data_IF_656557399954
#
_entry.id   IF_656557399954
#
_cell.length_a   1.000
_cell.length_b   1.000
_cell.length_c   1.000
_cell.angle_alpha   90.00
_cell.angle_beta   90.00
_cell.angle_gamma   90.00
#
_symmetry.space_group_name_H-M   'P 1'
#
loop_
_entity.id
_entity.type
_entity.pdbx_description
1 polymer ?
#
# COMPACT_ATOMS: atom_id res chain seq x y z
N UNK A 1 -13.56 -26.53 19.04
CA UNK A 1 -14.13 -25.87 17.32
C UNK A 1 -12.27 -26.13 17.18
N UNK A 2 -12.22 -26.86 16.45
CA UNK A 2 -10.27 -26.99 15.80
C UNK A 2 -10.33 -25.86 14.80
N UNK A 3 -9.47 -24.98 15.00
CA UNK A 3 -8.95 -23.41 14.49
C UNK A 3 -8.39 -23.89 13.23
N UNK A 4 -8.24 -23.70 12.39
CA UNK A 4 -7.50 -23.69 10.92
C UNK A 4 -6.05 -22.95 11.24
N UNK A 5 -5.06 -23.76 11.18
CA UNK A 5 -3.51 -23.54 11.92
C UNK A 5 -2.99 -22.37 10.69
N UNK A 6 -3.17 -21.52 11.17
CA UNK A 6 -2.35 -20.99 9.63
C UNK A 6 -0.87 -21.08 10.05
N UNK A 7 0.03 -21.55 8.82
CA UNK A 7 1.46 -22.17 9.45
C UNK A 7 2.32 -20.75 9.03
N UNK A 8 1.71 -19.48 9.25
CA UNK A 8 2.78 -18.48 8.87
C UNK A 8 3.74 -17.98 9.91
N UNK A 9 4.81 -18.64 9.44
CA UNK A 9 6.05 -17.87 10.29
C UNK A 9 6.66 -16.48 9.63
N UNK A 10 6.23 -15.15 10.43
CA UNK A 10 6.51 -14.03 10.37
C UNK A 10 8.20 -13.93 10.15
N UNK A 11 8.77 -14.10 10.72
CA UNK A 11 10.20 -13.94 10.71
C UNK A 11 10.83 -14.19 8.99
N UNK A 12 10.52 -15.67 8.63
CA UNK A 12 10.62 -15.96 7.15
C UNK A 12 10.53 -14.99 6.11
N UNK A 13 9.06 -14.57 6.40
CA UNK A 13 7.87 -13.55 5.61
C UNK A 13 8.73 -12.25 5.73
N UNK A 14 9.38 -11.42 6.74
CA UNK A 14 10.33 -10.48 7.18
C UNK A 14 11.14 -10.53 6.19
N UNK A 15 11.83 -11.56 6.40
CA UNK A 15 13.21 -12.18 6.00
C UNK A 15 12.89 -11.81 3.57
N UNK A 16 12.07 -12.42 4.10
CA UNK A 16 11.84 -12.53 2.10
C UNK A 16 11.66 -11.13 1.46
N UNK A 17 10.49 -10.41 2.29
CA UNK A 17 10.23 -9.08 1.70
C UNK A 17 11.74 -7.93 1.46
N UNK A 18 12.30 -8.24 3.44
CA UNK A 18 13.81 -7.29 3.37
C UNK A 18 14.44 -8.09 1.89
N UNK A 19 14.93 -8.96 1.07
CA UNK A 19 15.28 -9.50 -0.17
C UNK A 19 14.39 -8.83 -1.05
N UNK A 20 13.30 -8.77 -1.35
CA UNK A 20 12.58 -8.05 -2.43
C UNK A 20 12.82 -6.43 -2.56
N UNK A 21 12.71 -5.78 -1.21
CA UNK A 21 12.93 -4.26 -1.21
C UNK A 21 14.54 -4.29 -0.64
N UNK A 22 15.46 -5.34 -0.68
CA UNK A 22 17.08 -5.37 -1.45
C UNK A 22 17.48 -4.31 0.23
N UNK A 23 16.51 -4.48 1.74
CA UNK A 23 16.67 -4.29 2.48
C UNK A 23 17.66 -5.06 3.58
N UNK A 24 18.93 -4.62 4.18
CA UNK A 24 20.10 -5.43 4.74
C UNK A 24 19.07 -5.10 5.92
N UNK A 25 19.73 -6.04 6.95
CA UNK A 25 19.47 -6.31 8.26
C UNK A 25 19.86 -5.53 8.96
N UNK A 26 20.82 -4.50 8.40
CA UNK A 26 22.03 -3.36 9.61
C UNK A 26 20.96 -2.03 9.34
N UNK A 27 20.53 -1.98 7.76
CA UNK A 27 19.41 -0.74 7.22
C UNK A 27 18.52 -1.34 8.24
N UNK A 28 17.56 -2.21 8.13
CA UNK A 28 16.29 -2.71 8.90
C UNK A 28 16.74 -2.08 10.31
N UNK A 29 17.86 -2.86 11.11
CA UNK A 29 17.86 -2.51 12.74
C UNK A 29 18.03 -0.79 12.29
N UNK A 30 18.80 0.11 11.91
CA UNK A 30 18.92 1.91 11.47
C UNK A 30 17.29 1.96 11.41
N UNK A 31 16.60 1.57 11.00
CA UNK A 31 14.93 2.31 10.82
C UNK A 31 14.44 1.95 12.05
N UNK A 32 14.13 1.00 12.54
CA UNK A 32 13.79 0.79 13.44
C UNK A 32 14.60 1.04 15.15
N UNK A 33 15.34 1.88 14.66
CA UNK A 33 16.16 2.44 16.06
C UNK A 33 16.61 1.20 17.37
N UNK A 34 16.74 -0.31 16.43
CA UNK A 34 17.21 -1.50 17.53
C UNK A 34 18.41 -1.62 17.05
N UNK A 35 19.31 -2.42 18.08
CA UNK A 35 20.69 -2.93 17.92
C UNK A 35 20.50 -4.59 16.53
N UNK A 36 21.25 -4.67 15.63
CA UNK A 36 21.13 -5.75 14.49
C UNK A 36 20.87 -7.28 15.48
N UNK A 37 20.96 -7.48 16.83
CA UNK A 37 20.69 -8.98 17.55
C UNK A 37 19.84 -8.66 17.73
N UNK A 38 18.64 -7.85 18.05
CA UNK A 38 17.14 -7.58 18.09
C UNK A 38 16.87 -8.13 16.29
N UNK A 39 17.12 -7.87 15.56
CA UNK A 39 16.92 -7.78 14.07
C UNK A 39 16.89 -9.28 13.84
N UNK A 40 17.73 -9.89 14.05
CA UNK A 40 17.98 -11.27 13.99
C UNK A 40 17.35 -12.28 14.90
N UNK A 41 17.18 -11.82 16.17
CA UNK A 41 16.18 -12.77 16.80
C UNK A 41 14.64 -12.71 15.99
N UNK A 42 14.09 -11.71 15.85
CA UNK A 42 12.99 -11.25 14.97
C UNK A 42 13.08 -12.09 13.71
N UNK A 43 13.99 -12.24 13.22
CA UNK A 43 13.79 -12.83 12.00
C UNK A 43 14.20 -14.67 12.29
N UNK A 44 13.80 -15.15 13.34
CA UNK A 44 14.01 -16.47 13.46
C UNK A 44 12.30 -16.64 14.40
N UNK A 45 11.44 -15.30 14.17
CA UNK A 45 10.41 -15.80 15.59
C UNK A 45 9.31 -16.42 14.51
N UNK A 46 8.11 -17.57 14.86
CA UNK A 46 7.28 -17.36 14.16
C UNK A 46 6.10 -16.13 14.30
N UNK A 47 5.97 -15.44 15.47
CA UNK A 47 5.04 -14.64 15.55
C UNK A 47 5.99 -13.74 16.38
N UNK A 48 5.29 -12.43 16.26
CA UNK A 48 5.67 -11.04 16.95
C UNK A 48 4.62 -10.58 17.12
N UNK A 49 4.74 -9.41 18.24
CA UNK A 49 3.82 -8.61 18.66
C UNK A 49 3.07 -7.55 17.74
N UNK A 50 2.02 -7.15 18.08
CA UNK A 50 1.37 -6.19 17.12
C UNK A 50 2.16 -4.90 16.57
N UNK A 51 2.33 -4.25 17.68
CA UNK A 51 3.64 -2.97 17.67
C UNK A 51 4.84 -3.36 16.85
N UNK A 52 5.56 -4.23 17.29
CA UNK A 52 6.44 -4.54 16.48
C UNK A 52 6.69 -4.56 15.30
N UNK A 53 5.33 -5.49 14.65
CA UNK A 53 4.64 -5.89 12.95
C UNK A 53 4.76 -4.52 12.52
N UNK A 54 3.75 -3.87 12.86
CA UNK A 54 3.45 -2.72 12.64
C UNK A 54 4.65 -1.81 12.42
N UNK A 55 5.66 -1.39 13.33
CA UNK A 55 7.01 -0.82 13.27
C UNK A 55 7.55 -1.51 11.40
N UNK A 56 7.76 -2.62 11.96
CA UNK A 56 8.27 -3.55 10.90
C UNK A 56 7.53 -3.18 9.51
N UNK A 57 6.31 -3.23 9.57
CA UNK A 57 5.39 -3.17 8.39
C UNK A 57 5.97 -1.55 7.73
N UNK A 58 6.19 -0.28 8.58
CA UNK A 58 6.90 0.71 7.92
C UNK A 58 7.94 0.96 7.67
N UNK A 59 8.69 0.17 7.90
CA UNK A 59 10.39 0.50 8.13
C UNK A 59 10.67 -0.60 6.81
N UNK A 60 9.70 -1.31 6.27
CA UNK A 60 9.93 -2.16 5.00
C UNK A 60 9.09 -1.92 3.72
N UNK A 61 8.15 -0.66 4.55
CA UNK A 61 6.77 -0.14 3.46
C UNK A 61 6.23 -1.19 3.25
N UNK A 62 5.59 -2.13 3.87
CA UNK A 62 5.33 -3.18 3.45
C UNK A 62 3.85 -4.00 4.66
N UNK A 63 2.72 -4.19 4.16
CA UNK A 63 1.46 -4.33 4.90
C UNK A 63 1.65 -6.24 5.65
N UNK A 64 2.17 -6.04 6.72
CA UNK A 64 2.67 -7.73 7.48
C UNK A 64 0.96 -7.83 8.09
N UNK A 65 0.13 -7.36 8.32
CA UNK A 65 -0.92 -7.50 8.32
C UNK A 65 -2.21 -8.59 7.70
N UNK A 66 -2.24 -7.99 6.46
CA UNK A 66 -2.81 -8.99 5.05
C UNK A 66 -2.32 -10.38 5.51
N UNK A 67 -1.64 -10.05 5.66
CA UNK A 67 -1.05 -12.09 6.20
C UNK A 67 -2.11 -12.95 6.81
N UNK A 68 -2.64 -11.96 7.69
CA UNK A 68 -3.36 -12.32 8.82
C UNK A 68 -4.99 -11.74 8.21
N UNK A 69 -5.14 -11.68 7.42
CA UNK A 69 -6.45 -10.87 6.84
C UNK A 69 -7.45 -12.30 7.11
N UNK A 70 -8.71 -12.32 7.60
CA UNK A 70 -9.75 -12.76 7.29
C UNK A 70 -10.63 -12.98 5.94
N UNK A 71 -10.58 -11.82 5.36
CA UNK A 71 -11.06 -11.62 4.31
C UNK A 71 -10.15 -11.00 3.09
N UNK A 72 -9.99 -11.11 1.93
CA UNK A 72 -8.96 -10.83 0.85
C UNK A 72 -8.97 -9.37 0.66
N UNK A 73 -10.26 -8.57 0.85
CA UNK A 73 -9.88 -7.43 1.11
C UNK A 73 -9.49 -6.47 2.17
N UNK A 74 -9.10 -6.73 2.85
CA UNK A 74 -9.04 -6.20 4.30
C UNK A 74 -8.54 -4.27 4.16
N UNK A 75 -8.84 -3.54 4.00
CA UNK A 75 -8.53 -1.92 3.33
C UNK A 75 -7.45 -1.55 5.00
N UNK A 76 -6.41 -1.10 4.91
CA UNK A 76 -5.96 -0.22 6.02
C UNK A 76 -6.64 1.33 6.16
N UNK A 77 -7.31 1.58 6.86
CA UNK A 77 -7.93 3.04 7.64
C UNK A 77 -6.86 4.21 7.65
N UNK A 78 -5.73 4.07 8.03
CA UNK A 78 -4.36 4.56 8.36
C UNK A 78 -3.63 4.92 7.61
N UNK A 79 -3.67 4.44 6.21
CA UNK A 79 -3.39 5.53 5.10
C UNK A 79 -4.43 6.29 4.95
N UNK A 80 -4.11 7.21 4.56
CA UNK A 80 -4.62 8.64 4.68
C UNK A 80 -4.87 8.42 3.38
N UNK A 81 -6.57 8.13 2.47
CA UNK A 81 -6.89 7.74 1.19
C UNK A 81 -5.57 8.63 0.52
N UNK A 82 -4.51 8.55 -0.21
CA UNK A 82 -3.94 9.03 -1.92
C UNK A 82 -5.58 9.16 -2.35
N UNK A 83 -6.25 10.05 -1.93
CA UNK A 83 -7.56 11.01 -2.85
C UNK A 83 -6.97 10.48 -3.72
N UNK A 84 -7.08 9.26 -5.44
CA UNK A 84 -6.96 9.19 -6.56
C UNK A 84 -5.94 10.03 -7.25
N UNK A 85 -5.03 10.32 -6.89
CA UNK A 85 -3.78 11.11 -7.63
C UNK A 85 -3.57 11.29 -9.29
N UNK A 86 -5.48 11.51 -9.66
CA UNK A 86 -5.58 11.71 -11.23
C UNK A 86 -5.28 12.88 -11.66
N UNK A 87 -4.01 13.13 -12.31
CA UNK A 87 -3.31 13.57 -12.77
C UNK A 87 -3.59 14.81 -13.98
N UNK A 88 -4.91 14.34 -13.90
CA UNK A 88 -6.03 14.27 -15.06
C UNK A 88 -5.86 13.46 -16.02
N UNK A 89 -7.25 13.27 -16.42
CA UNK A 89 -7.92 12.23 -17.08
C UNK A 89 -7.95 12.97 -18.42
N UNK A 90 -7.93 12.46 -20.22
CA UNK A 90 -8.57 13.16 -21.31
C UNK A 90 -9.68 11.89 -21.43
N UNK A 91 -11.18 12.35 -21.33
CA UNK A 91 -12.26 11.78 -21.90
C UNK A 91 -12.54 12.61 -23.37
N UNK A 92 -12.34 10.88 -23.99
CA UNK A 92 -13.07 11.47 -25.26
C UNK A 92 -15.00 11.72 -25.94
N UNK A 93 -15.43 11.99 -25.77
CA UNK A 93 -16.35 11.40 -25.61
C UNK A 93 -18.05 11.82 -27.31
N UNK A 94 -18.54 11.29 -27.67
CA UNK A 94 -19.15 11.49 -28.97
C UNK A 94 -20.20 11.56 -28.58
N UNK A 95 -21.14 12.77 -28.65
CA UNK A 95 -22.90 13.00 -28.13
C UNK A 95 -23.10 13.72 -29.51
N UNK A 96 -24.42 13.53 -29.98
CA UNK A 96 -25.85 14.16 -30.78
C UNK A 96 -26.12 14.74 -29.68
N UNK A 97 -26.67 16.25 -30.26
CA UNK A 97 -27.43 16.87 -29.26
C UNK A 97 -28.03 18.01 -29.85
N UNK A 98 -29.27 18.36 -29.92
CA UNK A 98 -29.88 19.19 -30.38
C UNK A 98 -29.74 21.03 -30.06
N UNK A 99 -29.45 22.15 -31.27
CA UNK A 99 -29.21 23.22 -31.04
C UNK A 99 -29.31 23.65 -29.59
N UNK A 100 -30.44 23.89 -29.24
CA UNK A 100 -30.85 24.21 -27.31
C UNK A 100 -30.06 23.66 -26.62
N UNK A 101 -29.31 22.42 -26.74
CA UNK A 101 -28.80 21.64 -25.86
C UNK A 101 -27.47 22.18 -25.56
N UNK A 102 -26.99 22.42 -26.74
CA UNK A 102 -25.35 22.78 -27.18
C UNK A 102 -25.37 24.52 -26.59
N UNK A 103 -26.20 25.32 -26.69
CA UNK A 103 -26.12 26.45 -26.09
C UNK A 103 -25.94 26.17 -24.64
N UNK A 104 -26.57 25.18 -24.07
CA UNK A 104 -26.84 24.83 -22.25
C UNK A 104 -25.40 24.83 -21.90
N UNK A 105 -24.43 24.10 -22.71
CA UNK A 105 -23.00 23.36 -22.10
C UNK A 105 -21.84 24.54 -22.35
N UNK A 106 -22.11 25.93 -22.16
CA UNK A 106 -22.14 26.83 -21.85
C UNK A 106 -20.02 26.85 -21.98
N UNK A 107 -19.19 26.23 -23.25
CA UNK A 107 -18.21 25.74 -23.71
C UNK A 107 -17.65 27.18 -23.84
N UNK A 108 -15.99 27.25 -23.16
CA UNK A 108 -15.36 28.62 -23.83
C UNK A 108 -14.84 28.23 -24.96
N UNK A 109 -14.62 28.58 -26.03
CA UNK A 109 -14.03 28.90 -27.62
C UNK A 109 -12.71 29.28 -27.27
N UNK A 110 -11.67 28.47 -26.88
CA UNK A 110 -10.14 28.54 -26.68
C UNK A 110 -9.94 29.06 -28.21
N UNK A 111 -9.51 30.17 -28.50
CA UNK A 111 -9.71 31.18 -29.90
C UNK A 111 -7.34 30.16 -29.85
N UNK A 112 -7.27 29.83 -31.18
CA UNK A 112 -5.97 29.07 -31.54
C UNK A 112 -5.87 30.72 -32.61
N UNK A 113 -4.83 31.22 -32.68
CA UNK A 113 -4.30 31.94 -33.35
C UNK A 113 -3.53 31.52 -34.03
N UNK A 114 -4.12 31.20 -35.38
CA UNK A 114 -2.86 30.81 -36.55
C UNK A 114 -1.25 32.10 -36.81
#
# INVERSE_FOLDING_TARGET
MEMEKTTIYIGEVIKNVMVEKLVTKAELARRLQVKPQSVDYMLTRKSIDTDTLYNVSKALDYDFALLYSIDKEQMNYDRENEAYKLSTAKILIELELKPDEIIKLNLRKKSVNY
#
